data_IF_037051369271
#
_entry.id   IF_037051369271
#
_cell.length_a   1.000
_cell.length_b   1.000
_cell.length_c   1.000
_cell.angle_alpha   90.00
_cell.angle_beta   90.00
_cell.angle_gamma   90.00
#
_symmetry.space_group_name_H-M   'P 1'
#
loop_
_entity.id
_entity.type
_entity.pdbx_description
1 polymer ?
#
# COMPACT_ATOMS: atom_id res chain seq x y z
N UNK A 1 -7.80 12.28 -13.35
CA UNK A 1 -8.11 11.14 -12.38
C UNK A 1 -8.71 9.78 -12.34
N UNK A 2 -8.52 8.78 -11.87
CA UNK A 2 -9.44 8.04 -11.94
C UNK A 2 -10.01 7.79 -10.52
N UNK A 3 -11.09 7.54 -10.63
CA UNK A 3 -11.88 7.68 -9.22
C UNK A 3 -12.85 6.29 -9.13
N UNK A 4 -12.49 4.92 -8.07
CA UNK A 4 -13.07 3.56 -7.87
C UNK A 4 -13.52 4.18 -6.68
N UNK A 5 -15.15 4.34 -6.54
CA UNK A 5 -15.99 4.58 -5.33
C UNK A 5 -16.82 3.62 -5.10
N UNK A 6 -16.59 3.30 -3.37
CA UNK A 6 -18.07 2.00 -3.61
C UNK A 6 -18.95 3.15 -3.11
N UNK A 7 -20.17 2.52 -3.92
CA UNK A 7 -21.43 3.67 -4.19
C UNK A 7 -21.23 5.24 -4.93
N UNK A 8 -21.85 5.74 -5.08
CA UNK A 8 -21.99 7.06 -5.35
C UNK A 8 -20.65 8.21 -4.35
N UNK A 9 -20.60 8.44 -3.31
CA UNK A 9 -20.06 8.68 -2.31
C UNK A 9 -18.57 8.33 -1.79
N UNK A 10 -18.35 6.87 -2.08
CA UNK A 10 -16.83 6.10 -2.13
C UNK A 10 -17.05 6.05 0.01
N UNK A 11 -18.67 6.05 0.72
CA UNK A 11 -18.16 5.92 2.27
C UNK A 11 -18.42 4.27 2.33
N UNK A 12 -17.23 4.00 3.72
CA UNK A 12 -17.76 2.59 4.05
C UNK A 12 -19.13 2.07 4.14
N UNK A 13 -19.64 3.10 5.15
CA UNK A 13 -20.58 2.61 5.05
C UNK A 13 -22.34 2.25 3.62
N UNK A 14 -21.29 2.18 2.64
CA UNK A 14 -21.81 1.80 1.16
C UNK A 14 -21.39 0.21 1.28
N UNK A 15 -20.89 -0.08 2.00
CA UNK A 15 -20.95 -1.80 2.31
C UNK A 15 -20.20 -2.53 0.90
N UNK A 16 -19.48 -2.29 -0.20
CA UNK A 16 -18.56 -2.56 -1.12
C UNK A 16 -17.88 -3.56 -0.64
N UNK A 17 -18.02 -4.81 -0.96
CA UNK A 17 -16.98 -5.69 -0.63
C UNK A 17 -16.35 -6.48 -1.80
N UNK A 18 -14.70 -6.88 -1.75
CA UNK A 18 -14.35 -7.75 -2.78
C UNK A 18 -14.10 -8.67 -1.84
N UNK A 19 -14.59 -9.95 -2.16
CA UNK A 19 -14.28 -11.40 -1.03
C UNK A 19 -13.79 -12.52 -1.99
N UNK A 20 -12.81 -12.82 -1.67
CA UNK A 20 -11.89 -14.34 -2.01
C UNK A 20 -11.36 -14.15 -3.48
N UNK A 21 -10.80 -14.75 -3.72
CA UNK A 21 -9.86 -15.12 -5.25
C UNK A 21 -8.31 -15.02 -4.74
N UNK A 22 -7.78 -14.78 -5.80
CA UNK A 22 -6.09 -14.83 -5.22
C UNK A 22 -5.72 -13.19 -5.66
N UNK A 23 -6.41 -12.56 -6.32
CA UNK A 23 -6.09 -10.74 -6.43
C UNK A 23 -7.67 -9.82 -6.30
N UNK A 24 -7.27 -9.59 -5.90
CA UNK A 24 -9.01 -8.57 -5.87
C UNK A 24 -8.25 -6.94 -6.43
N UNK A 25 -7.04 -6.21 -7.15
CA UNK A 25 -6.94 -5.21 -7.87
C UNK A 25 -5.58 -5.13 -8.29
N UNK A 26 -5.57 -5.49 -9.77
CA UNK A 26 -4.17 -5.62 -10.42
C UNK A 26 -4.22 -3.80 -11.06
N UNK A 27 -3.31 -3.14 -10.49
CA UNK A 27 -3.03 -1.61 -10.79
C UNK A 27 -1.29 -0.91 -11.65
N UNK A 28 -1.38 -1.70 -13.04
CA UNK A 28 -0.19 -0.99 -13.97
C UNK A 28 -0.13 -0.20 -14.59
N UNK A 29 0.74 0.54 -13.81
CA UNK A 29 0.96 2.25 -14.28
C UNK A 29 1.80 2.45 -15.28
N UNK A 30 1.55 2.24 -16.59
CA UNK A 30 2.21 2.84 -17.84
C UNK A 30 3.07 4.29 -18.35
N UNK A 31 1.71 4.94 -18.12
CA UNK A 31 1.54 6.32 -17.91
C UNK A 31 1.36 7.33 -16.96
N UNK A 32 1.61 8.44 -17.80
CA UNK A 32 1.70 9.33 -16.22
C UNK A 32 0.22 10.13 -15.99
N UNK A 33 -0.38 9.02 -15.58
CA UNK A 33 -2.03 9.05 -14.89
C UNK A 33 -2.14 10.49 -13.95
N UNK A 34 -2.77 11.18 -14.08
CA UNK A 34 -3.43 12.13 -13.02
C UNK A 34 -4.05 10.67 -11.97
N UNK A 35 -3.10 10.47 -10.93
CA UNK A 35 -3.26 9.60 -9.64
C UNK A 35 -4.91 8.63 -9.80
N UNK A 36 -4.64 7.87 -9.35
CA UNK A 36 -6.37 6.67 -8.95
C UNK A 36 -6.85 6.78 -7.41
N UNK A 37 -7.68 6.94 -7.42
CA UNK A 37 -8.14 7.46 -6.09
C UNK A 37 -9.46 6.11 -5.72
N UNK A 38 -9.16 5.33 -4.55
CA UNK A 38 -10.16 4.18 -4.00
C UNK A 38 -10.71 4.34 -2.77
N UNK A 39 -11.66 4.58 -2.78
CA UNK A 39 -12.63 4.47 -1.66
C UNK A 39 -13.75 3.57 -1.33
N UNK A 40 -13.43 3.23 0.51
CA UNK A 40 -15.01 2.83 0.90
C UNK A 40 -15.36 1.51 0.97
N UNK A 41 -14.31 0.66 0.54
CA UNK A 41 -13.91 -0.70 0.03
C UNK A 41 -13.72 -1.48 0.83
N UNK A 42 -14.47 -2.79 1.24
CA UNK A 42 -13.95 -3.94 1.63
C UNK A 42 -12.87 -4.57 0.90
N UNK A 43 -11.50 -5.45 1.09
CA UNK A 43 -10.87 -6.46 0.49
C UNK A 43 -10.66 -7.30 1.26
N UNK A 44 -11.45 -8.56 1.47
CA UNK A 44 -11.29 -9.44 2.31
C UNK A 44 -11.34 -11.00 2.02
N UNK A 45 -10.26 -11.91 2.73
CA UNK A 45 -10.33 -13.50 2.00
C UNK A 45 -9.16 -13.81 0.90
N UNK A 46 -8.99 -12.58 0.00
CA UNK A 46 -7.98 -13.32 -1.28
C UNK A 46 -6.48 -14.05 -0.36
N UNK A 47 -6.46 -15.20 -1.27
CA UNK A 47 -5.53 -16.24 -1.07
C UNK A 47 -4.17 -15.88 -1.78
N UNK A 48 -3.98 -14.80 -2.26
CA UNK A 48 -2.79 -14.21 -2.50
C UNK A 48 -2.22 -12.98 -2.28
N UNK A 49 -2.26 -11.85 -3.33
CA UNK A 49 -2.13 -10.65 -3.06
C UNK A 49 -3.52 -9.77 -3.44
N UNK A 50 -3.73 -9.42 -2.58
CA UNK A 50 -4.97 -8.47 -2.73
C UNK A 50 -4.88 -7.35 -3.64
N UNK A 51 -4.06 -6.47 -3.43
CA UNK A 51 -3.69 -5.15 -4.18
C UNK A 51 -2.49 -5.40 -4.97
N UNK A 52 -2.03 -5.52 -6.08
CA UNK A 52 -0.76 -5.05 -6.90
C UNK A 52 -0.46 -3.79 -7.24
N UNK A 53 0.30 -3.28 -6.67
CA UNK A 53 0.40 -1.91 -7.89
C UNK A 53 2.22 -1.68 -8.15
N UNK A 54 1.82 -1.87 -9.79
CA UNK A 54 3.09 -1.88 -10.29
C UNK A 54 3.14 -0.50 -11.03
N UNK A 55 4.06 0.13 -10.83
CA UNK A 55 4.71 1.31 -11.60
C UNK A 55 5.72 1.30 -12.27
N UNK A 56 5.20 1.52 -13.73
CA UNK A 56 6.27 1.18 -15.05
C UNK A 56 6.97 2.52 -15.45
N UNK A 57 6.51 3.90 -14.87
CA UNK A 57 6.02 5.20 -15.49
C UNK A 57 7.41 5.91 -15.81
N UNK A 58 7.70 5.59 -16.89
CA UNK A 58 9.23 6.59 -16.97
C UNK A 58 8.96 8.11 -16.42
N UNK A 59 9.70 7.82 -15.87
CA UNK A 59 11.01 9.21 -15.34
C UNK A 59 9.61 10.88 -15.51
N UNK A 60 9.23 11.76 -14.36
CA UNK A 60 8.90 12.80 -14.21
C UNK A 60 10.14 13.61 -13.38
N UNK A 61 10.66 14.64 -14.55
CA UNK A 61 11.55 16.01 -13.67
C UNK A 61 11.36 16.12 -12.70
N UNK A 62 12.51 16.49 -12.16
CA UNK A 62 12.70 16.58 -10.25
C UNK A 62 11.93 17.85 -9.87
N UNK A 63 11.58 18.59 -10.67
CA UNK A 63 11.54 20.09 -10.14
C UNK A 63 10.33 20.79 -9.42
N UNK A 64 9.20 20.02 -9.00
CA UNK A 64 7.98 20.44 -8.28
C UNK A 64 7.51 18.96 -8.08
N UNK A 65 7.65 18.50 -6.88
CA UNK A 65 6.23 17.19 -6.68
C UNK A 65 5.60 18.09 -6.04
N UNK A 66 4.33 17.90 -7.21
CA UNK A 66 2.63 18.41 -6.69
C UNK A 66 2.17 17.19 -5.97
N UNK A 67 1.00 17.76 -5.23
CA UNK A 67 -0.14 16.64 -5.17
C UNK A 67 -0.38 15.21 -5.96
N UNK A 68 -0.64 16.10 -7.76
CA UNK A 68 -0.57 15.05 -8.93
C UNK A 68 -0.01 14.43 -8.48
N UNK A 69 1.03 13.93 -8.14
CA UNK A 69 2.66 13.30 -8.02
C UNK A 69 2.49 12.02 -7.44
N UNK A 70 1.22 11.90 -6.70
CA UNK A 70 0.78 10.47 -6.06
C UNK A 70 -0.09 9.33 -7.43
N UNK A 71 0.32 8.44 -7.38
CA UNK A 71 0.12 7.60 -7.96
C UNK A 71 -1.11 6.60 -7.42
N UNK A 72 -1.39 6.34 -6.57
CA UNK A 72 -2.68 5.87 -5.79
C UNK A 72 -2.65 6.09 -4.65
N UNK A 73 -4.06 6.53 -4.28
CA UNK A 73 -4.76 6.63 -3.15
C UNK A 73 -6.11 5.83 -2.56
N UNK A 74 -5.88 5.50 -1.22
CA UNK A 74 -6.95 4.59 -0.85
C UNK A 74 -7.30 5.42 0.33
N UNK A 75 -8.16 5.22 0.41
CA UNK A 75 -9.22 6.24 1.64
C UNK A 75 -10.21 5.41 1.95
N UNK A 76 -10.30 5.55 3.36
CA UNK A 76 -11.26 4.47 4.02
C UNK A 76 -11.66 3.02 3.57
N UNK A 77 -10.83 2.28 3.06
CA UNK A 77 -10.55 1.31 2.94
C UNK A 77 -10.35 0.43 4.25
N UNK A 78 -10.67 -1.57 3.76
CA UNK A 78 -10.38 -2.29 5.18
C UNK A 78 -10.01 -3.39 4.18
N UNK A 79 -8.82 -3.88 4.88
CA UNK A 79 -8.01 -4.96 4.07
C UNK A 79 -8.34 -6.36 5.60
N UNK A 80 -9.01 -6.76 5.30
CA UNK A 80 -9.68 -8.09 6.23
C UNK A 80 -9.54 -9.76 5.91
N UNK A 81 -8.92 -10.42 6.79
CA UNK A 81 -8.60 -11.92 6.64
C UNK A 81 -7.26 -12.29 5.50
N UNK A 82 -6.93 -11.84 4.62
CA UNK A 82 -6.64 -11.77 3.34
C UNK A 82 -5.14 -12.60 3.96
N UNK A 83 -4.93 -13.63 2.76
CA UNK A 83 -3.90 -14.99 3.07
C UNK A 83 -3.26 -15.04 2.05
N UNK A 84 -1.39 -14.28 1.51
CA UNK A 84 -0.76 -14.93 0.77
C UNK A 84 -0.26 -15.99 0.92
N UNK A 85 -0.59 -16.80 0.98
CA UNK A 85 -0.16 -18.36 1.32
C UNK A 85 2.05 -18.15 0.89
N UNK A 86 2.27 -18.85 2.26
CA UNK A 86 3.41 -19.01 2.51
C UNK A 86 4.85 -19.21 1.04
N UNK A 87 4.67 -19.84 0.15
CA UNK A 87 5.65 -20.14 -0.68
C UNK A 87 5.83 -19.13 -2.08
N UNK A 88 4.85 -17.98 -1.98
CA UNK A 88 4.88 -16.94 -2.40
C UNK A 88 5.74 -15.88 -1.74
N UNK A 89 6.30 -14.85 -2.16
CA UNK A 89 6.78 -13.79 -1.74
C UNK A 89 5.93 -12.46 -1.79
N UNK A 90 6.04 -11.49 -0.98
CA UNK A 90 5.30 -10.63 -1.21
C UNK A 90 4.10 -10.04 0.06
N UNK A 91 3.34 -8.97 -0.23
CA UNK A 91 2.24 -8.61 0.98
C UNK A 91 1.36 -9.07 0.34
N UNK A 92 -0.21 -8.53 1.36
CA UNK A 92 -1.48 -8.10 1.05
C UNK A 92 -1.50 -7.21 -0.13
N UNK A 93 -0.90 -6.28 0.64
CA UNK A 93 -0.83 -5.19 -0.61
C UNK A 93 1.11 -5.11 -1.27
N UNK A 94 1.14 -5.03 -2.77
CA UNK A 94 2.54 -5.16 -3.43
C UNK A 94 2.12 -3.55 -3.70
N UNK A 95 3.49 -3.08 -3.37
CA UNK A 95 3.66 -1.66 -3.94
C UNK A 95 4.84 -2.12 -4.96
N UNK A 96 5.61 -2.41 -6.17
CA UNK A 96 6.24 -2.34 -6.56
C UNK A 96 7.05 -1.38 -8.20
N UNK A 97 7.70 -0.68 -7.64
CA UNK A 97 8.62 -0.07 -8.79
C UNK A 97 9.51 -0.18 -9.12
N UNK A 98 9.56 0.16 -10.66
CA UNK A 98 10.27 -0.21 -11.71
C UNK A 98 11.54 0.89 -11.62
N UNK A 99 12.55 0.84 -10.87
CA UNK A 99 13.69 2.20 -10.65
C UNK A 99 14.37 1.83 -12.41
N UNK A 100 14.20 2.65 -13.38
CA UNK A 100 14.92 2.40 -14.55
C UNK A 100 16.31 3.79 -14.24
N UNK A 101 15.99 4.15 -13.47
CA UNK A 101 17.52 5.34 -13.42
C UNK A 101 17.61 5.55 -12.04
N UNK A 102 18.91 6.32 -11.84
CA UNK A 102 19.59 6.99 -10.39
C UNK A 102 19.25 8.14 -9.84
N UNK A 103 18.31 8.42 -10.81
CA UNK A 103 17.99 10.30 -10.04
C UNK A 103 16.53 10.35 -10.58
N UNK A 104 15.49 9.46 -10.27
CA UNK A 104 13.67 9.25 -10.81
C UNK A 104 13.17 9.70 -9.12
N UNK A 105 12.21 10.45 -9.40
CA UNK A 105 11.54 10.24 -8.02
C UNK A 105 10.36 9.08 -7.89
N UNK A 106 10.11 8.40 -6.81
CA UNK A 106 9.41 7.22 -7.00
C UNK A 106 7.80 8.26 -6.73
N UNK A 107 6.98 7.97 -7.20
CA UNK A 107 5.27 8.39 -6.86
C UNK A 107 4.83 7.51 -5.86
N UNK A 108 4.79 8.35 -4.72
CA UNK A 108 3.83 7.43 -3.77
C UNK A 108 2.57 6.82 -3.71
N UNK A 109 2.49 5.94 -3.09
CA UNK A 109 0.99 5.52 -2.43
C UNK A 109 0.72 6.19 -1.61
N UNK A 110 -0.39 6.61 -1.57
CA UNK A 110 -0.94 7.09 -0.36
C UNK A 110 -2.32 6.28 0.54
N UNK A 111 -2.04 5.60 1.52
CA UNK A 111 -3.02 5.13 2.41
C UNK A 111 -3.83 6.07 3.83
N UNK A 112 -5.30 6.66 3.88
CA UNK A 112 -5.70 7.53 4.34
C UNK A 112 -6.85 6.82 5.28
N UNK A 113 -7.04 6.37 6.67
CA UNK A 113 -7.71 6.28 7.64
C UNK A 113 -8.17 4.58 6.74
N UNK A 114 -7.26 3.78 6.47
CA UNK A 114 -7.05 2.76 6.21
C UNK A 114 -6.98 1.35 7.15
N UNK A 115 -7.68 0.36 7.05
CA UNK A 115 -7.69 -0.54 8.21
C UNK A 115 -7.04 -2.16 7.66
N UNK A 116 -6.10 -2.67 8.28
CA UNK A 116 -5.65 -3.41 8.12
C UNK A 116 -5.52 -4.54 9.22
N UNK A 117 -6.59 -5.85 9.17
CA UNK A 117 -6.81 -6.53 10.02
C UNK A 117 -6.81 -8.21 9.97
N UNK A 118 -6.19 -8.66 10.70
CA UNK A 118 -5.99 -10.32 10.84
C UNK A 118 -5.50 -11.02 9.74
N UNK A 119 -4.39 -9.67 8.65
CA UNK A 119 -4.23 -10.63 7.68
C UNK A 119 -2.85 -10.79 7.47
N UNK A 120 -2.20 -12.56 6.89
CA UNK A 120 -0.96 -13.45 6.60
C UNK A 120 -0.06 -12.81 5.83
N UNK A 121 0.48 -12.25 5.80
CA UNK A 121 1.80 -12.22 4.39
C UNK A 121 3.59 -12.59 4.79
N UNK A 122 3.58 -13.54 3.44
CA UNK A 122 5.42 -13.54 4.60
C UNK A 122 6.31 -13.01 4.67
N UNK A 123 5.63 -11.61 3.17
CA UNK A 123 6.64 -10.42 3.53
C UNK A 123 5.67 -8.96 4.16
N UNK A 124 4.89 -9.16 5.07
CA UNK A 124 4.35 -8.37 5.48
C UNK A 124 3.12 -7.87 4.76
N UNK A 125 2.27 -7.24 5.33
CA UNK A 125 1.01 -6.78 4.84
C UNK A 125 0.84 -6.09 3.80
N UNK A 126 2.03 -4.52 3.93
CA UNK A 126 2.12 -4.05 2.70
C UNK A 126 4.02 -4.08 2.66
N UNK A 127 4.08 -4.46 1.09
CA UNK A 127 5.06 -5.00 1.23
C UNK A 127 5.85 -3.52 0.00
N UNK A 128 6.75 -3.12 0.19
CA UNK A 128 7.36 -1.78 -0.47
C UNK A 128 8.65 -2.18 -1.17
N UNK A 129 8.41 -3.10 -2.78
CA UNK A 129 9.88 -3.13 -3.76
C UNK A 129 10.12 -1.80 -4.31
N UNK A 130 11.52 -1.12 -3.67
CA UNK A 130 12.05 0.27 -4.55
C UNK A 130 10.80 1.02 -4.55
N UNK A 131 9.62 1.00 -3.59
CA UNK A 131 8.54 1.67 -3.62
C UNK A 131 8.60 3.28 -2.52
N UNK A 132 7.42 4.01 -3.04
CA UNK A 132 7.62 5.30 -1.74
C UNK A 132 5.90 4.99 -0.98
N UNK A 133 5.43 4.71 -0.23
CA UNK A 133 4.28 4.90 0.74
C UNK A 133 4.29 5.81 1.78
N UNK A 134 2.97 6.59 1.93
CA UNK A 134 2.62 7.41 3.13
C UNK A 134 1.30 6.82 3.56
N UNK A 135 1.87 6.56 5.00
CA UNK A 135 0.28 6.36 5.61
C UNK A 135 -0.48 7.48 6.52
N UNK A 136 -1.53 7.49 6.93
CA UNK A 136 -2.15 8.36 7.60
C UNK A 136 -3.04 8.07 8.09
N UNK A 137 -3.17 7.94 9.25
CA UNK A 137 -4.39 7.74 10.25
C UNK A 137 -5.03 6.23 9.82
N UNK A 138 -3.80 5.01 9.61
CA UNK A 138 -3.92 3.73 9.34
C UNK A 138 -4.11 2.61 10.68
N UNK A 139 -4.51 1.71 10.56
CA UNK A 139 -4.72 0.61 11.31
C UNK A 139 -4.12 -0.54 11.72
N UNK A 140 -3.18 -1.23 12.09
CA UNK A 140 -2.73 -2.40 11.64
C UNK A 140 -3.17 -3.07 12.91
N UNK A 141 -3.80 -4.27 13.26
CA UNK A 141 -4.34 -5.17 14.13
C UNK A 141 -4.20 -6.61 13.88
N UNK A 142 -3.36 -7.08 14.47
CA UNK A 142 -3.05 -8.76 14.36
C UNK A 142 -2.51 -9.39 12.91
N UNK A 143 -1.81 -8.49 12.53
CA UNK A 143 -1.82 -9.28 11.06
C UNK A 143 -0.17 -10.32 11.45
N UNK A 144 -0.29 -11.47 10.51
CA UNK A 144 0.85 -12.08 10.56
C UNK A 144 1.48 -12.69 9.62
N UNK A 145 3.08 -13.43 9.76
CA UNK A 145 3.46 -14.15 8.40
C UNK A 145 4.76 -12.99 7.94
N UNK A 146 4.69 -11.59 8.36
CA UNK A 146 5.82 -10.77 8.37
C UNK A 146 5.65 -9.77 9.15
N UNK A 147 6.18 -8.56 9.09
CA UNK A 147 5.84 -7.02 9.91
C UNK A 147 4.77 -6.44 8.97
N UNK A 148 4.48 -5.60 9.81
CA UNK A 148 2.96 -4.78 9.18
C UNK A 148 3.58 -4.29 7.79
N UNK A 149 4.69 -3.13 7.72
CA UNK A 149 4.87 -2.77 6.91
C UNK A 149 6.33 -3.47 6.55
N UNK A 150 7.05 -3.79 5.24
CA UNK A 150 8.48 -4.64 4.98
C UNK A 150 8.77 -3.76 3.58
N UNK A 151 10.02 -3.36 4.04
CA UNK A 151 10.69 -2.16 2.67
C UNK A 151 11.74 -3.18 2.21
N UNK A 152 11.96 -3.62 0.76
CA UNK A 152 12.88 -4.55 0.15
C UNK A 152 13.76 -3.36 -0.85
N UNK A 153 14.65 -3.79 -1.33
CA UNK A 153 15.23 -3.01 -2.20
C UNK A 153 15.75 -1.51 -1.68
N UNK A 154 16.75 -1.37 -2.31
CA UNK A 154 17.71 0.00 -2.35
C UNK A 154 16.01 1.42 -2.83
N UNK A 155 16.23 2.42 -1.60
CA UNK A 155 15.44 3.37 -1.94
C UNK A 155 13.22 3.42 -1.90
N UNK A 156 13.58 2.50 -0.49
CA UNK A 156 11.63 2.26 -0.42
C UNK A 156 12.22 2.76 0.40
N UNK A 157 10.81 3.74 0.66
CA UNK A 157 10.51 4.84 1.67
C UNK A 157 9.19 4.83 2.24
N UNK A 158 8.58 4.87 3.68
CA UNK A 158 7.60 4.44 4.31
C UNK A 158 7.35 5.99 5.31
N UNK A 159 6.58 6.93 4.80
CA UNK A 159 5.82 7.55 5.94
C UNK A 159 4.67 7.36 6.26
N UNK A 160 5.03 7.24 8.16
CA UNK A 160 3.73 7.20 9.04
C UNK A 160 3.06 8.03 10.08
N UNK A 161 2.30 8.68 9.43
CA UNK A 161 1.39 9.84 10.52
C UNK A 161 0.22 8.92 11.32
N UNK A 162 0.25 9.34 12.33
CA UNK A 162 -1.13 9.00 13.27
C UNK A 162 -1.36 7.43 13.24
N UNK A 163 -0.27 7.12 12.34
CA UNK A 163 -1.30 4.88 12.51
C UNK A 163 -0.77 4.08 13.10
N UNK A 164 -1.58 3.56 14.04
CA UNK A 164 -1.14 2.51 15.03
C UNK A 164 -0.72 0.92 14.89
N UNK A 165 -0.01 0.14 15.38
CA UNK A 165 0.74 -0.99 15.37
C UNK A 165 -0.08 -1.63 16.62
N UNK A 166 -1.25 -2.75 16.57
CA UNK A 166 -1.33 -3.58 17.93
C UNK A 166 -1.57 -5.04 17.21
N UNK A 167 -0.25 -5.84 18.19
CA UNK A 167 -0.68 -7.24 18.30
C UNK A 167 0.03 -7.58 16.31
N UNK A 168 0.72 -6.68 16.05
CA UNK A 168 1.11 -7.49 14.86
C UNK A 168 3.06 -8.25 15.10
N UNK A 169 3.72 -8.94 14.13
CA UNK A 169 5.11 -9.03 14.40
C UNK A 169 5.71 -7.94 14.53
N UNK A 170 5.91 -6.59 14.38
CA UNK A 170 6.27 -5.38 14.23
C UNK A 170 5.93 -4.67 13.32
N UNK A 171 5.92 -3.00 13.23
CA UNK A 171 5.43 -2.10 12.75
C UNK A 171 6.43 -1.86 11.72
N UNK A 172 7.18 -1.84 11.42
CA UNK A 172 7.86 -1.58 10.15
C UNK A 172 9.24 -2.43 10.37
N UNK A 173 9.33 -3.16 9.10
CA UNK A 173 10.95 -3.74 8.80
C UNK A 173 11.71 -3.05 7.69
N UNK A 174 13.03 -2.32 7.84
CA UNK A 174 13.66 -1.77 6.98
C UNK A 174 14.82 -2.62 6.14
N UNK A 175 14.74 -2.91 4.72
CA UNK A 175 15.90 -3.14 4.43
C UNK A 175 17.21 -2.42 4.54
N UNK A 176 18.46 -2.62 4.24
CA UNK A 176 19.50 -1.94 4.01
C UNK A 176 19.17 -1.28 2.73
N UNK A 177 19.59 0.62 2.75
CA UNK A 177 18.97 0.89 2.03
C UNK A 177 17.81 2.07 1.66
N UNK A 178 16.78 1.32 2.72
CA UNK A 178 15.67 1.64 2.52
C UNK A 178 15.90 3.22 3.75
N UNK A 179 13.89 3.85 3.71
CA UNK A 179 14.51 4.90 4.34
C UNK A 179 13.14 5.06 4.91
N UNK A 180 12.94 5.50 6.29
CA UNK A 180 11.78 5.77 7.15
C UNK A 180 11.74 7.31 7.90
N UNK A 181 11.63 8.14 7.06
CA UNK A 181 11.76 9.64 7.47
C UNK A 181 11.02 10.55 8.39
N UNK A 182 9.67 9.84 8.36
CA UNK A 182 9.09 10.57 9.78
C UNK A 182 8.35 8.69 10.30
N UNK A 183 8.59 8.63 11.40
CA UNK A 183 7.96 7.59 12.67
C UNK A 183 6.69 7.82 12.88
N UNK A 184 6.36 6.82 13.27
CA UNK A 184 4.85 6.90 13.51
C UNK A 184 4.92 7.09 14.91
N UNK A 185 4.20 8.03 15.29
CA UNK A 185 3.58 9.13 16.23
C UNK A 185 2.21 8.84 16.49
N UNK A 186 1.62 8.28 17.43
CA UNK A 186 0.27 7.29 17.57
C UNK A 186 -0.22 5.69 17.77
N UNK A 187 -1.03 5.80 18.93
CA UNK A 187 -0.90 4.45 19.64
C UNK A 187 0.66 3.23 20.21
#
# INVERSE_FOLDING_TARGET
PIYLKCGETGALSNNCTFDGGEKHLNLELYEIYAGIYVSGFTFQRSTGVSVKIYDESSFIESSLLRPSDIAVTFIDCIWLENKHLPQQKGGIVEVSQHIKSSVGFNRPVMFVRCVFSNNYAPSGTIFLNSAVAILKFCEFIRNRGGWAIELQSKASEVSSYNSCFENNVGPIYIYPGSTVPVAANGC
#
